data_IF_665460187244
#
_entry.id   IF_665460187244
#
_cell.length_a   1.000
_cell.length_b   1.000
_cell.length_c   1.000
_cell.angle_alpha   90.00
_cell.angle_beta   90.00
_cell.angle_gamma   90.00
#
_symmetry.space_group_name_H-M   'P 1'
#
loop_
_entity.id
_entity.type
_entity.pdbx_description
1 polymer ?
#
# COMPACT_ATOMS: atom_id res chain seq x y z
N UNK A 1 -7.07 -16.87 14.98
CA UNK A 1 -6.36 -17.01 16.81
C UNK A 1 -7.38 -16.14 17.20
N UNK A 2 -7.08 -16.91 18.64
CA UNK A 2 -8.29 -16.65 19.28
C UNK A 2 -9.02 -15.26 19.95
N UNK A 3 -10.01 -14.53 20.00
CA UNK A 3 -10.24 -13.41 20.19
C UNK A 3 -9.84 -12.91 21.86
N UNK A 4 -10.33 -13.99 22.48
CA UNK A 4 -10.31 -14.20 23.55
C UNK A 4 -7.93 -13.95 24.38
N UNK A 5 -7.08 -14.13 23.33
CA UNK A 5 -6.01 -14.11 23.65
C UNK A 5 -5.54 -12.83 23.33
N UNK A 6 -6.22 -12.00 22.14
CA UNK A 6 -5.58 -10.56 21.40
C UNK A 6 -6.24 -9.73 22.75
N UNK A 7 -7.03 -9.66 23.70
CA UNK A 7 -8.07 -9.30 24.77
C UNK A 7 -7.28 -8.93 25.83
N UNK A 8 -6.56 -10.68 25.94
CA UNK A 8 -5.94 -10.83 27.25
C UNK A 8 -4.25 -9.60 26.75
N UNK A 9 -3.73 -10.21 26.02
CA UNK A 9 -2.46 -9.19 25.51
C UNK A 9 -2.40 -8.00 25.67
N UNK A 10 -3.25 -7.07 25.06
CA UNK A 10 -4.12 -6.47 25.60
C UNK A 10 -3.97 -4.99 26.99
N UNK A 11 -4.59 -6.16 27.72
CA UNK A 11 -4.98 -5.71 28.84
C UNK A 11 -3.48 -6.05 30.11
N UNK A 12 -2.74 -6.83 29.56
CA UNK A 12 -1.38 -7.14 29.97
C UNK A 12 -0.40 -5.86 29.59
N UNK A 13 -0.30 -5.64 28.97
CA UNK A 13 0.81 -4.00 28.05
C UNK A 13 0.21 -3.12 28.91
N UNK A 14 -1.39 -3.40 28.53
CA UNK A 14 -2.08 -1.78 29.31
C UNK A 14 -1.70 -1.61 30.78
N UNK A 15 -1.63 -2.84 31.55
CA UNK A 15 -0.98 -2.70 33.01
C UNK A 15 0.09 -2.33 32.93
N UNK A 16 1.15 -3.00 32.39
CA UNK A 16 2.70 -2.69 32.70
C UNK A 16 2.77 -1.63 32.11
N UNK A 17 1.92 -0.83 30.99
CA UNK A 17 2.50 0.21 30.46
C UNK A 17 1.97 1.46 31.94
N UNK A 18 0.94 1.36 32.55
CA UNK A 18 0.84 1.96 33.78
C UNK A 18 1.72 1.94 34.98
N UNK A 19 2.27 0.97 34.86
CA UNK A 19 3.67 0.78 36.27
C UNK A 19 4.86 1.29 35.55
N UNK A 20 5.60 0.99 34.68
CA UNK A 20 6.63 1.12 33.61
C UNK A 20 6.29 3.12 33.65
N UNK A 21 4.86 3.58 33.51
CA UNK A 21 4.91 5.03 33.78
C UNK A 21 5.15 5.47 34.64
N UNK A 22 4.66 5.28 36.04
CA UNK A 22 4.59 5.60 37.29
C UNK A 22 5.66 5.69 38.14
N UNK A 23 6.58 4.17 37.29
CA UNK A 23 8.10 4.11 38.22
C UNK A 23 8.75 5.00 37.38
N UNK A 24 8.82 5.03 36.35
CA UNK A 24 9.55 6.04 35.70
C UNK A 24 9.48 7.35 35.74
N UNK A 25 8.41 7.71 36.20
CA UNK A 25 7.80 9.53 36.55
C UNK A 25 8.88 9.60 37.75
N UNK A 26 8.24 8.37 38.88
CA UNK A 26 8.74 8.60 40.33
C UNK A 26 10.57 8.72 40.17
N UNK A 27 11.12 7.74 39.58
CA UNK A 27 12.58 7.09 39.76
C UNK A 27 13.25 8.77 38.54
N UNK A 28 12.53 9.44 37.58
CA UNK A 28 13.07 10.57 37.19
C UNK A 28 12.90 11.99 38.37
N UNK A 29 11.70 11.81 39.09
CA UNK A 29 11.24 12.71 40.12
C UNK A 29 13.09 12.67 41.11
N UNK A 30 13.25 11.38 41.67
CA UNK A 30 14.31 11.26 42.42
C UNK A 30 15.86 12.07 41.80
N UNK A 31 15.80 11.20 40.64
CA UNK A 31 17.40 11.61 39.93
C UNK A 31 17.42 13.26 39.93
N UNK A 32 16.24 14.07 39.86
CA UNK A 32 16.33 15.66 40.58
C UNK A 32 16.64 15.84 41.57
N UNK A 33 16.85 14.96 42.66
CA UNK A 33 17.48 15.55 43.66
C UNK A 33 18.60 15.39 43.85
N UNK A 34 19.64 16.37 44.91
CA UNK A 34 20.58 16.30 44.38
C UNK A 34 21.47 15.07 45.42
N UNK A 35 22.40 14.36 44.51
CA UNK A 35 23.24 13.14 44.69
C UNK A 35 22.62 11.87 44.22
N UNK A 36 21.47 12.09 43.58
CA UNK A 36 20.84 10.73 43.30
C UNK A 36 20.86 10.85 41.61
N UNK A 37 21.78 11.12 40.55
CA UNK A 37 22.17 11.05 39.42
C UNK A 37 21.89 10.20 38.44
N UNK A 38 22.56 8.64 39.60
CA UNK A 38 22.67 7.46 38.99
C UNK A 38 20.92 6.32 38.79
N UNK A 39 19.95 7.46 38.69
CA UNK A 39 18.92 6.61 38.97
C UNK A 39 18.51 7.08 37.06
N UNK A 40 18.86 8.22 37.20
CA UNK A 40 18.46 8.87 35.94
C UNK A 40 18.64 7.99 34.31
N UNK A 41 19.55 7.30 34.42
CA UNK A 41 19.14 6.17 33.12
C UNK A 41 18.16 5.40 33.43
N UNK A 42 18.11 4.60 34.71
CA UNK A 42 17.18 3.63 34.95
C UNK A 42 15.57 4.26 34.67
N UNK A 43 15.33 5.81 35.12
CA UNK A 43 14.02 5.97 34.75
C UNK A 43 14.04 6.01 33.64
N UNK A 44 14.61 6.88 32.51
CA UNK A 44 14.89 7.17 31.23
C UNK A 44 14.34 5.77 30.45
N UNK A 45 14.89 4.79 30.67
CA UNK A 45 14.35 3.14 30.01
C UNK A 45 13.56 2.95 30.63
N UNK A 46 12.85 3.25 31.75
CA UNK A 46 11.18 2.68 32.08
C UNK A 46 10.51 3.24 31.52
N UNK A 47 10.58 4.78 31.12
CA UNK A 47 9.92 5.71 30.22
C UNK A 47 9.59 5.18 28.85
N UNK A 48 10.76 4.91 28.25
CA UNK A 48 10.58 4.24 26.77
C UNK A 48 10.14 2.97 27.28
N UNK A 49 10.12 1.95 27.74
CA UNK A 49 9.26 0.72 28.07
C UNK A 49 7.76 1.09 28.16
N UNK A 50 7.49 2.11 28.51
CA UNK A 50 6.10 2.77 28.99
C UNK A 50 5.48 2.95 27.33
N UNK A 51 6.33 3.64 26.97
CA UNK A 51 6.08 4.48 25.49
C UNK A 51 5.78 3.80 24.69
N UNK A 52 6.52 2.35 24.49
CA UNK A 52 6.90 1.12 23.57
C UNK A 52 5.28 0.45 23.95
N UNK A 53 5.02 -0.33 25.02
CA UNK A 53 3.69 -0.50 25.53
C UNK A 53 2.19 -0.05 25.53
N UNK A 54 2.73 1.36 25.33
CA UNK A 54 1.70 2.14 24.65
C UNK A 54 1.17 1.80 23.29
N UNK A 55 2.58 1.79 22.59
CA UNK A 55 2.20 1.89 21.32
C UNK A 55 1.91 0.21 20.53
N UNK A 56 2.45 -0.49 21.57
CA UNK A 56 1.70 -2.09 21.43
C UNK A 56 0.36 -2.20 21.45
N UNK A 57 -0.09 -1.67 22.94
CA UNK A 57 -1.19 -1.54 22.59
C UNK A 57 -2.51 -0.60 22.17
N UNK A 58 -1.66 0.10 21.10
CA UNK A 58 -2.15 0.95 20.07
C UNK A 58 -2.52 0.18 18.94
N UNK A 59 -1.87 -0.49 18.28
CA UNK A 59 -1.40 -1.71 17.74
C UNK A 59 -2.33 -2.51 17.92
N UNK A 60 -2.59 -3.56 18.90
CA UNK A 60 -3.35 -4.38 19.12
C UNK A 60 -4.82 -4.04 19.51
N UNK A 61 -5.27 -2.62 19.38
CA UNK A 61 -6.37 -2.69 19.43
C UNK A 61 -6.61 -2.03 18.30
N UNK A 62 -5.98 -1.30 17.25
CA UNK A 62 -6.58 -1.17 15.62
C UNK A 62 -5.79 -2.54 14.76
N UNK A 63 -5.49 -3.57 15.09
CA UNK A 63 -5.95 -4.73 14.47
C UNK A 63 -7.08 -5.60 14.89
N UNK A 64 -7.09 -5.42 15.91
CA UNK A 64 -8.90 -5.61 16.60
C UNK A 64 -10.05 -5.29 15.72
N UNK A 65 -9.73 -3.87 15.65
CA UNK A 65 -10.70 -2.61 14.78
C UNK A 65 -10.88 -3.20 13.24
N UNK A 66 -9.86 -4.07 12.87
CA UNK A 66 -10.05 -4.44 11.43
C UNK A 66 -9.30 -3.95 10.76
N UNK A 67 -8.04 -2.84 10.72
CA UNK A 67 -7.33 -2.24 10.00
C UNK A 67 -6.02 -2.97 10.00
N UNK A 68 -5.63 -3.81 9.33
CA UNK A 68 -5.05 -4.66 8.79
C UNK A 68 -3.59 -3.93 8.21
N UNK A 69 -2.68 -2.96 8.31
CA UNK A 69 -1.66 -2.15 7.97
C UNK A 69 -1.12 -1.76 8.56
N UNK A 70 -1.31 -1.39 10.21
CA UNK A 70 -0.82 -0.42 10.97
C UNK A 70 0.61 -0.95 11.34
N UNK A 71 0.37 -2.39 11.95
CA UNK A 71 0.97 -3.49 12.68
C UNK A 71 2.79 -3.21 11.88
N UNK A 72 2.92 -3.56 10.86
CA UNK A 72 4.08 -3.66 10.24
C UNK A 72 4.79 -1.89 10.51
N UNK A 73 3.66 -0.72 10.05
CA UNK A 73 4.15 0.40 10.11
C UNK A 73 4.65 0.56 11.46
N UNK A 74 4.01 0.47 12.59
CA UNK A 74 4.51 0.49 13.84
C UNK A 74 5.73 -0.47 14.55
N UNK A 75 5.98 -1.63 13.95
CA UNK A 75 6.48 -2.46 14.58
C UNK A 75 8.04 -1.44 13.97
N UNK A 76 8.19 -1.31 13.03
CA UNK A 76 8.89 -0.32 12.03
C UNK A 76 9.98 0.59 12.61
N UNK A 77 8.40 0.97 12.98
CA UNK A 77 9.51 2.62 13.73
C UNK A 77 9.64 2.11 15.31
N UNK A 78 9.06 1.27 15.89
CA UNK A 78 9.54 0.51 16.81
C UNK A 78 11.15 -0.21 17.24
N UNK A 79 11.35 -0.68 16.25
CA UNK A 79 12.72 -1.08 15.72
C UNK A 79 13.59 0.22 15.76
N UNK A 80 13.46 1.05 14.92
CA UNK A 80 14.13 1.98 14.43
C UNK A 80 14.57 3.09 15.98
N UNK A 81 13.30 2.55 16.50
CA UNK A 81 14.00 3.86 17.78
C UNK A 81 14.37 3.03 18.58
N UNK A 82 14.62 1.58 18.74
CA UNK A 82 15.67 0.76 19.86
C UNK A 82 16.66 0.59 18.74
N UNK A 83 16.84 0.69 17.73
CA UNK A 83 18.20 0.54 17.07
C UNK A 83 19.10 1.79 17.32
N UNK A 84 18.58 2.72 16.72
CA UNK A 84 18.82 4.57 17.12
C UNK A 84 19.42 4.49 18.58
N UNK A 85 18.31 4.44 19.54
CA UNK A 85 18.72 4.36 20.93
C UNK A 85 20.77 3.32 21.07
N UNK A 86 20.27 2.01 20.42
CA UNK A 86 21.22 1.41 20.84
C UNK A 86 22.75 1.93 20.13
N UNK A 87 22.23 2.30 18.87
CA UNK A 87 23.86 2.90 17.71
C UNK A 87 24.21 4.22 18.64
N UNK A 88 23.42 5.10 19.50
CA UNK A 88 23.80 6.36 20.22
C UNK A 88 24.54 5.92 21.85
N UNK A 89 24.05 4.84 22.17
CA UNK A 89 24.70 4.19 23.66
C UNK A 89 26.14 3.91 23.21
N UNK A 90 25.64 3.09 21.62
CA UNK A 90 27.52 2.65 21.22
C UNK A 90 28.45 3.48 21.19
N UNK A 91 27.84 4.62 20.14
CA UNK A 91 28.50 6.12 20.14
C UNK A 91 29.05 6.56 21.29
N UNK A 92 28.16 6.59 22.54
CA UNK A 92 28.58 7.08 24.01
C UNK A 92 29.75 6.25 24.36
N UNK A 93 29.67 5.08 24.16
CA UNK A 93 30.60 4.17 24.85
C UNK A 93 31.93 4.21 24.19
N UNK A 94 31.97 4.37 22.70
CA UNK A 94 33.57 4.66 22.47
C UNK A 94 33.36 6.11 22.67
N UNK A 95 32.96 7.41 22.40
CA UNK A 95 33.41 8.46 23.33
C UNK A 95 33.79 8.73 24.30
N UNK A 96 33.23 7.85 25.28
CA UNK A 96 33.63 7.69 27.12
C UNK A 96 35.16 7.12 26.57
N UNK A 97 35.22 6.33 26.04
CA UNK A 97 36.58 5.46 26.20
C UNK A 97 37.86 6.63 25.86
N UNK A 98 37.39 7.09 24.82
CA UNK A 98 38.35 8.54 24.68
C UNK A 98 38.65 9.67 25.10
N UNK A 99 37.70 9.91 26.38
CA UNK A 99 37.33 10.92 27.65
C UNK A 99 38.61 11.08 27.96
N UNK A 100 39.46 12.08 28.19
CA UNK A 100 40.32 12.76 29.43
C UNK A 100 39.54 12.60 30.34
N UNK A 101 39.91 11.67 31.80
CA UNK A 101 39.51 11.73 32.94
C UNK A 101 39.99 12.88 33.51
N UNK A 102 38.98 13.99 33.82
CA UNK A 102 39.95 15.24 34.58
C UNK A 102 39.25 15.54 35.49
N UNK A 103 40.21 15.42 37.18
CA UNK A 103 39.73 15.55 38.35
C UNK A 103 38.54 16.78 38.67
N UNK A 104 37.68 16.13 39.48
CA UNK A 104 36.26 17.18 39.67
C UNK A 104 35.22 17.30 38.94
N UNK A 105 35.15 16.02 37.71
CA UNK A 105 33.63 16.68 36.78
C UNK A 105 33.36 15.23 36.88
N UNK A 106 32.07 15.22 37.53
CA UNK A 106 31.11 14.14 37.89
C UNK A 106 30.70 13.66 36.36
N UNK A 107 31.16 11.91 36.46
CA UNK A 107 31.09 11.09 35.28
C UNK A 107 30.13 11.09 35.13
N UNK A 108 30.38 11.58 33.42
CA UNK A 108 28.51 11.20 32.75
C UNK A 108 28.39 9.53 33.01
N UNK A 109 26.78 8.80 33.15
CA UNK A 109 26.64 8.22 33.03
C UNK A 109 26.62 7.16 31.53
N UNK A 110 26.87 6.20 31.93
CA UNK A 110 27.34 5.37 29.82
C UNK A 110 26.14 5.00 29.31
N UNK A 111 24.57 4.46 30.43
CA UNK A 111 23.35 4.53 30.04
C UNK A 111 22.81 5.88 29.50
N UNK A 112 23.04 7.09 29.82
CA UNK A 112 22.43 8.49 29.59
C UNK A 112 21.43 8.33 28.06
N UNK A 113 20.61 7.50 27.79
CA UNK A 113 20.50 8.47 26.21
C UNK A 113 19.52 9.28 25.66
N UNK A 114 20.55 10.66 25.42
CA UNK A 114 19.88 12.29 25.23
C UNK A 114 18.54 11.66 24.59
N UNK A 115 18.64 11.13 23.56
CA UNK A 115 17.28 10.68 22.76
C UNK A 115 16.26 10.44 23.32
N UNK A 116 16.51 9.25 24.37
CA UNK A 116 14.84 8.33 25.21
C UNK A 116 15.36 9.30 26.19
N UNK A 117 16.24 10.48 26.92
CA UNK A 117 15.36 11.55 27.59
C UNK A 117 14.36 12.61 27.34
N UNK A 118 14.42 13.19 25.89
CA UNK A 118 14.42 14.05 24.92
C UNK A 118 12.67 13.43 24.48
N UNK A 119 12.57 11.83 24.51
CA UNK A 119 11.62 11.24 24.36
C UNK A 119 10.51 11.85 25.60
N UNK A 120 10.99 11.13 26.97
CA UNK A 120 10.58 11.56 27.83
C UNK A 120 9.93 12.72 28.62
N UNK A 121 10.81 14.24 28.02
CA UNK A 121 10.63 15.41 28.16
C UNK A 121 9.97 16.65 27.06
N UNK A 122 8.87 16.73 26.47
CA UNK A 122 8.30 17.13 25.60
C UNK A 122 8.73 18.65 25.40
N UNK A 123 9.72 19.39 26.41
CA UNK A 123 9.96 20.50 26.25
C UNK A 123 11.47 20.98 25.94
N UNK A 124 11.96 19.82 26.01
CA UNK A 124 13.35 19.80 25.72
C UNK A 124 13.45 19.41 24.52
N UNK A 125 13.13 19.46 23.39
CA UNK A 125 13.41 19.28 21.64
C UNK A 125 13.14 20.81 20.96
N UNK A 126 12.29 21.42 21.32
CA UNK A 126 11.95 22.85 20.83
C UNK A 126 12.85 23.75 21.16
N UNK A 127 13.76 23.75 22.88
CA UNK A 127 14.39 24.61 23.34
C UNK A 127 16.04 24.31 22.91
N UNK A 128 16.50 23.12 22.65
CA UNK A 128 17.46 22.57 21.96
C UNK A 128 17.66 23.31 20.33
N UNK A 129 16.32 22.77 19.50
CA UNK A 129 16.60 23.42 18.39
C UNK A 129 16.68 24.88 18.25
N UNK A 130 15.84 25.48 19.54
CA UNK A 130 16.06 26.89 19.24
C UNK A 130 17.36 27.11 19.95
N UNK A 131 17.96 26.77 20.61
CA UNK A 131 19.55 27.03 21.30
C UNK A 131 20.25 27.13 20.11
N UNK A 132 20.34 25.91 19.10
CA UNK A 132 21.40 25.57 18.05
C UNK A 132 20.61 26.77 16.81
N UNK A 133 19.89 26.66 16.70
CA UNK A 133 19.47 27.91 15.57
C UNK A 133 19.58 29.40 16.13
N UNK A 134 19.85 30.06 17.48
CA UNK A 134 20.37 31.18 18.34
C UNK A 134 21.98 30.79 17.86
N UNK A 135 22.89 29.78 18.27
CA UNK A 135 24.22 29.63 17.71
C UNK A 135 24.67 29.32 16.28
N UNK A 136 23.87 28.80 15.27
CA UNK A 136 23.86 28.91 13.93
C UNK A 136 23.84 30.41 13.61
N UNK A 137 23.21 31.16 13.27
CA UNK A 137 22.64 32.15 12.76
C UNK A 137 22.65 33.49 13.82
N UNK A 138 23.37 33.24 14.74
CA UNK A 138 23.56 34.46 15.84
C UNK A 138 22.36 35.26 16.18
N UNK A 139 21.03 35.12 15.89
CA UNK A 139 19.90 35.93 16.58
C UNK A 139 19.57 35.11 17.50
N UNK A 140 18.76 35.75 18.01
CA UNK A 140 17.93 35.22 19.46
C UNK A 140 16.36 35.03 19.12
N UNK A 141 16.48 34.09 18.67
CA UNK A 141 15.16 33.40 17.91
C UNK A 141 14.27 33.04 19.25
N UNK A 142 14.59 32.45 20.35
CA UNK A 142 14.45 32.04 21.47
C UNK A 142 14.02 32.77 22.49
N UNK A 143 14.09 34.11 22.35
CA UNK A 143 14.21 35.27 23.20
C UNK A 143 12.58 35.67 23.13
N UNK A 144 12.01 35.65 21.43
CA UNK A 144 11.43 36.73 20.98
C UNK A 144 9.90 35.98 21.10
N UNK A 145 8.75 36.29 21.64
CA UNK A 145 7.57 36.50 21.91
C UNK A 145 6.31 35.44 20.48
N UNK A 146 7.42 35.19 19.51
CA UNK A 146 6.82 35.03 18.49
C UNK A 146 6.95 32.97 18.95
N UNK A 147 8.04 32.89 19.27
CA UNK A 147 8.70 31.96 19.94
C UNK A 147 7.96 31.30 20.40
N UNK A 148 7.61 31.98 21.33
CA UNK A 148 6.57 31.25 22.81
C UNK A 148 5.08 31.36 22.64
N UNK A 149 4.77 32.12 21.57
CA UNK A 149 3.26 31.70 21.02
C UNK A 149 3.39 30.82 20.11
N UNK A 150 4.35 30.52 19.25
CA UNK A 150 4.53 29.10 18.21
C UNK A 150 4.23 28.02 19.61
N UNK A 151 5.50 27.68 20.08
CA UNK A 151 5.54 26.88 21.52
C UNK A 151 4.16 26.61 22.21
N UNK A 152 3.42 27.38 22.46
CA UNK A 152 1.99 27.22 22.70
C UNK A 152 0.75 26.88 22.26
N UNK A 153 1.12 27.30 21.02
CA UNK A 153 -0.07 27.03 19.86
C UNK A 153 0.15 26.05 18.70
N UNK A 154 1.23 25.53 18.66
CA UNK A 154 2.11 24.04 17.48
C UNK A 154 0.72 23.14 17.74
N UNK A 155 0.61 23.18 18.83
CA UNK A 155 -0.29 21.31 18.81
C UNK A 155 -1.44 21.83 18.31
N UNK A 156 -1.99 23.53 18.68
CA UNK A 156 -3.30 23.83 18.18
C UNK A 156 -3.38 23.77 16.90
N UNK A 157 -2.30 24.67 16.48
CA UNK A 157 -2.00 24.79 14.18
C UNK A 157 -2.32 23.25 14.20
N UNK A 158 -1.07 22.62 14.64
CA UNK A 158 -1.06 21.08 13.61
C UNK A 158 -2.54 19.96 14.16
N UNK A 159 -3.76 20.55 14.99
CA UNK A 159 -4.53 20.25 15.28
C UNK A 159 -5.66 20.54 14.54
N UNK A 160 -5.85 21.53 14.15
CA UNK A 160 -6.17 22.49 12.87
C UNK A 160 -6.14 21.91 12.09
N UNK A 161 -4.67 22.06 11.28
CA UNK A 161 -3.91 21.53 10.17
C UNK A 161 -4.76 19.98 10.13
N UNK A 162 -4.54 19.43 10.91
CA UNK A 162 -4.99 18.09 10.88
C UNK A 162 -6.69 17.17 10.69
N UNK A 163 -7.50 18.53 11.44
CA UNK A 163 -9.26 18.78 11.18
C UNK A 163 -9.22 19.26 9.44
N UNK A 164 -8.75 20.57 9.47
CA UNK A 164 -8.31 20.82 7.74
C UNK A 164 -8.30 19.78 6.96
N UNK A 165 -7.19 18.83 6.82
CA UNK A 165 -7.03 17.50 6.00
C UNK A 165 -7.85 16.65 5.76
N UNK A 166 -8.24 16.45 7.32
CA UNK A 166 -9.39 15.40 7.40
C UNK A 166 -10.72 15.48 6.53
N UNK A 167 -11.07 16.77 6.81
CA UNK A 167 -12.53 17.28 6.34
C UNK A 167 -11.99 17.29 4.95
N UNK A 168 -11.21 17.72 4.37
CA UNK A 168 -10.58 18.21 3.01
C UNK A 168 -11.08 16.59 2.02
N UNK A 169 -10.88 15.37 2.85
CA UNK A 169 -11.21 13.92 2.24
C UNK A 169 -12.46 13.91 2.14
N UNK A 170 -13.15 14.60 2.96
CA UNK A 170 -14.66 14.06 2.38
C UNK A 170 -15.29 14.63 1.27
N UNK A 171 -14.56 15.18 0.52
CA UNK A 171 -14.91 15.90 -0.96
C UNK A 171 -14.57 14.96 -2.13
N UNK A 172 -15.56 14.48 -2.64
CA UNK A 172 -14.86 13.98 -3.90
C UNK A 172 -16.26 14.10 -5.19
N UNK A 173 -15.40 14.26 -6.45
CA UNK A 173 -15.61 14.87 -7.93
C UNK A 173 -15.38 13.32 -8.36
N UNK A 174 -16.50 12.52 -8.82
CA UNK A 174 -16.68 12.00 -10.32
C UNK A 174 -17.47 12.15 -11.42
N UNK A 175 -16.24 12.07 -12.09
CA UNK A 175 -16.21 12.56 -14.24
C UNK A 175 -17.70 11.95 -14.53
N UNK A 176 -17.56 12.75 -15.56
CA UNK A 176 -18.77 12.16 -16.52
C UNK A 176 -19.33 10.85 -17.03
N UNK A 177 -17.57 9.97 -17.47
CA UNK A 177 -17.55 8.89 -17.79
C UNK A 177 -17.59 7.45 -16.51
N UNK A 178 -17.63 8.24 -14.99
CA UNK A 178 -17.59 7.45 -13.95
C UNK A 178 -18.27 7.25 -13.56
N UNK A 179 -18.58 5.73 -13.12
CA UNK A 179 -19.53 5.53 -11.57
C UNK A 179 -18.47 5.02 -10.41
N UNK A 180 -19.47 5.74 -9.31
CA UNK A 180 -18.66 5.13 -7.76
C UNK A 180 -19.30 4.60 -7.03
N UNK A 181 -18.91 3.62 -6.52
CA UNK A 181 -19.46 2.54 -5.18
C UNK A 181 -18.89 3.30 -4.14
N UNK A 182 -19.74 3.91 -2.98
CA UNK A 182 -19.74 4.04 -1.61
C UNK A 182 -19.60 2.64 -1.00
N UNK A 183 -18.23 2.68 -0.25
CA UNK A 183 -18.47 1.91 0.66
C UNK A 183 -18.13 2.71 2.22
N UNK A 184 -19.06 2.39 3.07
CA UNK A 184 -18.69 2.65 4.79
C UNK A 184 -18.17 1.70 5.71
N UNK A 185 -17.11 1.45 5.87
CA UNK A 185 -16.42 0.72 6.66
C UNK A 185 -16.48 -0.46 6.38
N UNK A 186 -16.34 -0.59 4.52
CA UNK A 186 -16.26 -1.99 4.18
C UNK A 186 -17.94 -2.33 4.04
N UNK A 187 -18.74 -2.01 4.14
CA UNK A 187 -20.43 -2.37 4.38
C UNK A 187 -20.54 -1.41 2.52
N UNK A 188 -20.82 -2.26 1.58
CA UNK A 188 -21.82 -1.46 0.75
C UNK A 188 -22.82 -1.18 1.32
N UNK A 189 -22.98 0.74 0.88
CA UNK A 189 -24.21 1.18 1.05
C UNK A 189 -25.57 0.46 0.16
N UNK A 190 -26.55 0.30 0.81
CA UNK A 190 -27.50 -0.35 -0.18
C UNK A 190 -28.72 0.99 -0.09
N UNK A 191 -29.14 1.19 -1.67
CA UNK A 191 -30.24 1.73 -1.94
C UNK A 191 -31.55 1.05 -2.37
N UNK A 192 -32.54 1.27 -1.35
CA UNK A 192 -33.78 0.21 -1.92
C UNK A 192 -34.42 1.21 -3.32
N UNK A 193 -34.33 0.91 -4.13
CA UNK A 193 -34.97 0.76 -5.55
C UNK A 193 -36.57 1.14 -5.53
N UNK A 194 -37.17 1.65 -6.66
CA UNK A 194 -39.31 1.45 -6.37
C UNK A 194 -39.58 0.61 -6.08
N UNK A 195 -38.53 -0.51 -7.11
CA UNK A 195 -39.24 -2.18 -6.59
C UNK A 195 -39.28 -2.57 -5.44
N UNK A 196 -38.50 -2.22 -4.38
CA UNK A 196 -38.20 -2.76 -3.32
C UNK A 196 -36.86 -3.37 -2.87
N UNK A 197 -36.25 -3.60 -4.45
CA UNK A 197 -34.70 -4.27 -4.00
C UNK A 197 -33.98 -3.51 -3.80
N UNK A 198 -33.11 -4.43 -3.07
CA UNK A 198 -31.55 -3.91 -2.18
C UNK A 198 -30.35 -3.77 -3.18
N UNK A 199 -30.04 -2.31 -3.95
CA UNK A 199 -29.05 -1.90 -4.98
C UNK A 199 -27.59 -1.86 -4.11
N UNK A 200 -27.12 -1.89 -4.37
CA UNK A 200 -25.77 -0.91 -4.48
C UNK A 200 -25.81 0.37 -4.40
N UNK A 201 -25.89 1.26 -3.88
CA UNK A 201 -25.60 2.73 -3.79
C UNK A 201 -24.58 3.44 -4.91
N UNK A 202 -24.91 3.58 -6.09
CA UNK A 202 -24.15 4.41 -6.84
C UNK A 202 -24.12 5.34 -7.08
N UNK A 203 -22.99 6.25 -6.57
CA UNK A 203 -22.91 7.66 -6.69
C UNK A 203 -22.69 7.99 -8.77
N UNK A 204 -23.91 8.86 -9.33
CA UNK A 204 -23.96 9.46 -10.36
C UNK A 204 -22.57 10.56 -10.75
N UNK A 205 -22.33 10.76 -12.00
CA UNK A 205 -21.40 11.62 -12.10
C UNK A 205 -21.77 12.98 -11.68
N UNK A 206 -20.52 13.55 -11.05
CA UNK A 206 -21.28 15.20 -10.02
C UNK A 206 -20.15 14.99 -8.60
N UNK A 207 -20.96 16.22 -8.11
CA UNK A 207 -20.19 16.50 -6.83
C UNK A 207 -20.51 16.10 -5.50
N UNK A 208 -20.07 15.01 -4.59
CA UNK A 208 -20.44 14.35 -3.95
C UNK A 208 -19.84 14.65 -2.36
N UNK A 209 -20.63 14.78 -1.50
CA UNK A 209 -20.10 14.77 0.32
C UNK A 209 -20.34 13.43 0.65
N UNK A 210 -19.15 13.01 0.98
CA UNK A 210 -19.00 11.40 1.84
C UNK A 210 -17.84 12.01 3.25
N UNK A 211 -18.26 10.99 3.92
CA UNK A 211 -17.70 11.42 5.45
C UNK A 211 -15.92 10.80 5.02
N UNK A 212 -15.03 11.62 6.02
CA UNK A 212 -13.78 12.19 6.10
C UNK A 212 -13.45 10.74 5.91
N UNK A 213 -12.10 9.75 5.72
CA UNK A 213 -11.23 8.99 5.40
C UNK A 213 -10.78 8.39 6.61
N UNK A 214 -11.06 7.31 7.56
CA UNK A 214 -11.01 6.36 6.58
C UNK A 214 -12.66 5.33 6.77
N UNK A 215 -13.54 6.26 6.86
CA UNK A 215 -15.17 5.85 7.35
C UNK A 215 -15.18 5.46 6.17
N UNK A 216 -15.36 6.58 4.69
CA UNK A 216 -15.92 6.40 3.62
C UNK A 216 -14.94 5.95 2.40
N UNK A 217 -14.95 4.89 1.79
CA UNK A 217 -13.93 4.85 0.26
C UNK A 217 -14.85 4.70 -0.43
N UNK A 218 -14.23 5.36 -1.62
CA UNK A 218 -15.10 5.22 -2.68
C UNK A 218 -14.37 5.13 -3.91
N UNK A 219 -14.53 3.73 -4.90
CA UNK A 219 -14.22 3.26 -5.89
C UNK A 219 -14.70 3.75 -7.18
N UNK A 220 -13.76 3.97 -8.23
CA UNK A 220 -14.21 5.05 -9.56
C UNK A 220 -14.56 3.73 -10.87
N UNK A 221 -15.55 3.60 -11.05
CA UNK A 221 -14.88 2.24 -12.18
C UNK A 221 -15.96 3.48 -13.39
N UNK A 222 -14.87 3.31 -14.44
CA UNK A 222 -15.18 4.39 -16.04
C UNK A 222 -16.40 3.21 -16.80
N UNK A 223 -17.56 3.48 -16.36
CA UNK A 223 -18.72 2.61 -16.89
C UNK A 223 -18.98 2.87 -18.34
N UNK A 224 -18.98 4.52 -18.95
CA UNK A 224 -19.07 4.84 -20.24
C UNK A 224 -18.25 5.04 -21.20
N UNK A 225 -16.50 4.82 -20.81
CA UNK A 225 -15.68 4.59 -21.38
C UNK A 225 -15.14 3.14 -22.29
N UNK A 226 -15.16 2.75 -23.33
CA UNK A 226 -14.66 1.71 -24.01
C UNK A 226 -13.20 1.40 -23.47
N UNK A 227 -13.15 0.40 -22.62
CA UNK A 227 -12.17 -0.07 -22.69
C UNK A 227 -11.83 -1.25 -23.34
N UNK A 228 -10.54 -1.51 -23.25
CA UNK A 228 -9.93 -2.85 -24.01
C UNK A 228 -8.83 -3.19 -23.00
N UNK A 229 -8.30 -4.65 -24.12
CA UNK A 229 -6.98 -5.30 -23.12
C UNK A 229 -6.57 -6.31 -24.47
N UNK A 230 -5.52 -6.45 -24.62
CA UNK A 230 -5.30 -7.40 -25.43
C UNK A 230 -4.67 -9.09 -24.90
N UNK A 231 -5.54 -9.78 -26.19
CA UNK A 231 -5.63 -11.36 -25.98
C UNK A 231 -3.77 -11.98 -26.40
N UNK A 232 -3.88 -12.91 -25.90
CA UNK A 232 -2.20 -13.55 -26.25
C UNK A 232 -0.97 -12.94 -26.66
N UNK A 233 -0.64 -11.52 -26.28
CA UNK A 233 0.24 -10.53 -25.91
C UNK A 233 0.33 -9.91 -24.62
N UNK A 234 1.51 -10.42 -23.95
CA UNK A 234 1.33 -9.31 -22.68
C UNK A 234 1.84 -7.66 -23.12
N UNK A 235 0.70 -6.70 -23.13
CA UNK A 235 1.35 -5.69 -23.62
C UNK A 235 2.06 -5.12 -22.17
N UNK A 236 3.62 -4.99 -22.51
CA UNK A 236 4.29 -3.92 -21.41
C UNK A 236 3.84 -2.46 -20.63
N UNK A 237 2.35 -2.39 -21.32
CA UNK A 237 2.26 -1.05 -20.97
C UNK A 237 1.63 -0.43 -19.59
N UNK A 238 1.98 -1.18 -18.90
CA UNK A 238 1.69 -0.77 -17.40
C UNK A 238 2.93 -0.51 -16.73
N UNK A 239 4.44 -0.34 -17.63
CA UNK A 239 5.20 0.56 -16.77
C UNK A 239 5.48 2.25 -17.58
N UNK A 240 4.71 2.55 -16.94
CA UNK A 240 4.80 4.11 -16.75
C UNK A 240 5.74 5.14 -15.97
N UNK A 241 6.99 4.56 -15.50
CA UNK A 241 7.93 5.13 -15.26
C UNK A 241 9.31 4.01 -16.24
N UNK A 242 9.03 4.33 -17.81
CA UNK A 242 10.03 3.97 -18.73
C UNK A 242 10.54 5.50 -19.06
N UNK A 243 11.53 6.34 -18.93
CA UNK A 243 12.57 7.74 -19.19
C UNK A 243 12.19 7.71 -20.47
N UNK A 244 11.77 8.90 -20.88
CA UNK A 244 11.79 9.93 -22.10
C UNK A 244 13.37 9.40 -22.74
N UNK A 245 14.09 8.66 -22.79
CA UNK A 245 14.97 8.12 -23.74
C UNK A 245 14.68 6.99 -25.22
N UNK A 246 15.27 8.17 -26.47
CA UNK A 246 14.98 7.24 -27.53
C UNK A 246 15.22 5.64 -27.76
N UNK A 247 13.90 4.69 -27.44
CA UNK A 247 14.56 3.46 -27.62
C UNK A 247 14.92 2.88 -28.17
N UNK A 248 16.34 2.83 -29.00
CA UNK A 248 16.46 2.18 -30.48
C UNK A 248 15.79 0.85 -30.61
N UNK A 249 15.42 0.06 -31.52
CA UNK A 249 14.65 -1.03 -31.43
C UNK A 249 15.67 -1.18 -32.64
N UNK A 250 16.21 -2.16 -32.23
CA UNK A 250 17.33 -3.33 -32.93
C UNK A 250 17.08 -4.13 -33.44
N UNK A 251 16.81 -3.95 -34.84
CA UNK A 251 16.19 -5.19 -35.66
C UNK A 251 16.11 -6.99 -35.57
N UNK A 252 17.40 -6.82 -34.98
CA UNK A 252 18.18 -7.93 -34.59
C UNK A 252 17.59 -8.85 -33.27
N UNK A 253 17.06 -7.65 -32.54
CA UNK A 253 16.43 -8.57 -31.01
C UNK A 253 15.10 -8.70 -31.53
N UNK A 254 14.27 -10.46 -31.31
CA UNK A 254 13.30 -10.73 -31.25
C UNK A 254 12.07 -9.55 -31.22
N UNK A 255 11.59 -8.82 -32.30
CA UNK A 255 10.84 -7.78 -31.93
C UNK A 255 9.30 -8.88 -32.40
N UNK A 256 8.73 -9.43 -31.43
CA UNK A 256 7.76 -10.42 -31.70
C UNK A 256 6.69 -10.23 -29.50
N UNK A 257 5.51 -9.69 -30.24
CA UNK A 257 4.15 -10.64 -29.27
C UNK A 257 4.77 -10.99 -28.30
N UNK A 258 4.66 -9.90 -27.44
CA UNK A 258 5.05 -10.30 -25.76
C UNK A 258 6.41 -10.68 -24.95
N UNK A 259 7.69 -10.36 -25.60
CA UNK A 259 8.95 -10.40 -25.03
C UNK A 259 8.73 -8.78 -24.11
N UNK A 260 8.84 -9.48 -22.84
CA UNK A 260 9.25 -8.72 -22.00
C UNK A 260 10.86 -8.72 -21.92
N UNK A 261 11.28 -6.92 -21.81
CA UNK A 261 12.66 -6.97 -21.83
C UNK A 261 13.12 -7.39 -19.87
N UNK A 262 12.82 -8.19 -19.53
CA UNK A 262 12.79 -8.52 -17.87
C UNK A 262 13.29 -9.87 -18.00
N UNK A 263 14.11 -10.67 -17.94
CA UNK A 263 14.68 -11.77 -18.03
C UNK A 263 14.04 -12.96 -17.24
N UNK A 264 12.79 -12.25 -15.71
CA UNK A 264 12.39 -12.92 -15.28
C UNK A 264 10.73 -13.03 -15.69
N UNK A 265 10.42 -12.57 -16.93
CA UNK A 265 8.62 -12.24 -17.71
C UNK A 265 9.45 -13.48 -19.34
N UNK A 266 10.24 -13.94 -19.97
CA UNK A 266 10.68 -14.48 -20.95
C UNK A 266 9.69 -15.57 -21.29
N UNK A 267 8.84 -16.25 -20.29
CA UNK A 267 8.35 -17.40 -20.52
C UNK A 267 6.96 -17.08 -21.06
N UNK A 268 6.14 -15.92 -21.02
CA UNK A 268 4.71 -15.96 -21.32
C UNK A 268 4.41 -15.43 -22.41
N UNK A 269 5.18 -16.32 -23.56
CA UNK A 269 4.85 -16.41 -24.92
C UNK A 269 3.53 -17.29 -25.42
N UNK A 270 2.50 -17.10 -25.05
CA UNK A 270 1.31 -17.86 -25.51
C UNK A 270 1.41 -18.22 -26.97
N UNK A 271 2.13 -18.99 -27.14
CA UNK A 271 2.27 -19.86 -28.74
C UNK A 271 0.89 -20.81 -28.31
N UNK A 272 0.11 -20.49 -29.13
CA UNK A 272 -1.45 -21.27 -29.07
C UNK A 272 -1.45 -22.48 -30.23
N UNK A 273 -2.23 -23.38 -29.70
CA UNK A 273 -2.22 -24.88 -30.59
C UNK A 273 -3.48 -24.71 -31.47
N UNK A 274 -3.17 -24.32 -32.49
CA UNK A 274 -4.58 -24.44 -33.66
C UNK A 274 -4.38 -25.51 -34.14
N UNK A 275 -5.79 -26.80 -34.63
CA UNK A 275 -5.69 -27.39 -35.41
C UNK A 275 -5.23 -27.07 -36.86
N UNK A 276 -4.37 -28.16 -37.38
CA UNK A 276 -4.90 -28.60 -39.16
C UNK A 276 -5.14 -29.71 -39.63
N UNK A 277 -6.12 -29.03 -40.89
CA UNK A 277 -6.84 -30.65 -41.27
C UNK A 277 -6.12 -31.12 -42.59
N UNK A 278 -5.16 -30.78 -42.60
CA UNK A 278 -3.96 -31.38 -43.54
C UNK A 278 -3.63 -32.79 -43.49
N UNK A 279 -4.85 -33.64 -44.03
CA UNK A 279 -4.71 -34.89 -44.70
C UNK A 279 -3.54 -35.21 -45.61
N UNK A 280 -2.42 -34.62 -45.30
CA UNK A 280 -1.46 -34.98 -46.94
C UNK A 280 -1.16 -36.26 -46.48
N UNK A 281 -1.73 -36.88 -47.31
CA UNK A 281 -1.39 -38.48 -47.17
C UNK A 281 0.26 -38.49 -47.93
N UNK A 282 1.10 -38.02 -47.33
CA UNK A 282 2.68 -38.09 -47.46
C UNK A 282 3.31 -39.68 -46.80
N UNK A 283 4.05 -40.30 -47.56
CA UNK A 283 3.99 -41.73 -47.87
C UNK A 283 5.32 -41.71 -46.59
N UNK A 284 5.54 -40.83 -45.45
CA UNK A 284 6.60 -41.19 -44.81
C UNK A 284 5.94 -40.44 -43.06
N UNK A 285 4.89 -40.00 -42.85
CA UNK A 285 4.11 -39.68 -41.51
C UNK A 285 4.11 -40.89 -40.67
N UNK A 286 4.75 -41.09 -39.41
CA UNK A 286 4.78 -42.21 -38.20
C UNK A 286 2.82 -41.85 -37.98
N UNK A 287 2.47 -43.39 -38.26
CA UNK A 287 1.17 -43.67 -38.08
C UNK A 287 0.61 -43.34 -36.66
N UNK A 288 0.09 -41.86 -36.69
CA UNK A 288 -0.51 -41.62 -35.49
C UNK A 288 -0.31 -40.42 -35.10
N UNK A 289 0.67 -39.27 -35.69
CA UNK A 289 0.81 -38.12 -35.20
C UNK A 289 -0.04 -37.18 -36.09
N UNK A 290 -0.95 -36.61 -34.73
CA UNK A 290 -2.22 -35.56 -35.26
C UNK A 290 -0.94 -34.46 -35.38
N UNK A 291 -1.71 -34.07 -36.74
CA UNK A 291 -0.93 -32.34 -37.43
C UNK A 291 -1.09 -31.36 -36.20
N UNK A 292 -0.34 -30.55 -35.62
CA UNK A 292 -0.58 -29.07 -34.76
C UNK A 292 -0.11 -27.80 -35.55
N UNK A 293 -0.57 -26.97 -35.70
CA UNK A 293 -0.01 -25.69 -35.99
C UNK A 293 0.11 -24.57 -34.78
N UNK A 294 1.34 -23.90 -34.47
CA UNK A 294 1.83 -23.02 -33.82
C UNK A 294 1.30 -21.82 -34.28
N UNK A 295 0.13 -20.95 -33.21
CA UNK A 295 -0.09 -19.34 -33.49
C UNK A 295 0.31 -18.55 -32.36
N UNK A 296 0.98 -17.48 -32.44
CA UNK A 296 0.75 -16.68 -31.92
C UNK A 296 -0.53 -15.22 -32.22
N UNK A 297 -1.64 -14.94 -31.30
CA UNK A 297 -2.50 -14.64 -31.77
C UNK A 297 -2.32 -13.30 -30.58
N UNK A 298 -2.72 -12.09 -31.70
CA UNK A 298 -3.34 -10.80 -30.35
C UNK A 298 -4.34 -10.10 -30.85
N UNK A 299 -5.52 -10.64 -30.33
CA UNK A 299 -6.76 -10.08 -30.04
C UNK A 299 -7.23 -8.61 -29.47
N UNK A 300 -7.32 -7.56 -29.56
CA UNK A 300 -7.73 -6.57 -29.08
C UNK A 300 -9.52 -7.18 -28.47
N UNK A 301 -9.71 -6.77 -27.11
CA UNK A 301 -10.97 -7.11 -27.19
C UNK A 301 -11.48 -6.20 -26.30
N UNK A 302 -12.42 -5.23 -26.81
CA UNK A 302 -13.28 -4.13 -26.71
C UNK A 302 -14.41 -4.25 -25.78
N UNK A 303 -14.16 -3.36 -24.21
CA UNK A 303 -15.58 -3.99 -23.58
C UNK A 303 -16.28 -2.75 -22.89
N UNK A 304 -17.21 -2.63 -22.62
CA UNK A 304 -17.62 -1.33 -21.97
C UNK A 304 -18.84 -2.35 -20.54
N UNK A 305 -18.75 -1.46 -19.14
CA UNK A 305 -19.78 -2.24 -17.92
C UNK A 305 -20.62 -1.75 -18.08
N UNK A 306 -21.69 -2.43 -18.86
CA UNK A 306 -23.86 -2.13 -18.58
C UNK A 306 -24.18 -1.60 -17.07
N UNK A 307 -24.06 -2.95 -16.36
CA UNK A 307 -24.44 -2.79 -15.17
C UNK A 307 -23.36 -3.28 -13.92
N UNK A 308 -22.91 -2.31 -13.47
CA UNK A 308 -22.06 -1.96 -12.44
C UNK A 308 -22.81 -3.09 -10.97
N UNK A 309 -23.37 -3.44 -10.98
CA UNK A 309 -23.78 -4.09 -9.17
C UNK A 309 -23.10 -5.12 -9.70
N UNK A 310 -23.95 -5.98 -10.59
CA UNK A 310 -23.40 -7.00 -11.18
C UNK A 310 -21.61 -7.58 -11.10
N UNK A 311 -21.00 -6.35 -12.16
CA UNK A 311 -19.42 -6.50 -12.01
C UNK A 311 -18.81 -6.42 -10.96
N UNK A 312 -19.20 -5.71 -9.86
CA UNK A 312 -18.64 -5.95 -8.51
C UNK A 312 -19.12 -6.87 -7.42
N UNK A 313 -20.47 -7.04 -7.40
CA UNK A 313 -21.20 -7.87 -6.61
C UNK A 313 -20.79 -9.68 -6.65
N UNK A 314 -20.86 -9.92 -8.13
CA UNK A 314 -20.70 -11.59 -7.96
C UNK A 314 -19.00 -11.79 -8.55
N UNK A 315 -18.18 -10.63 -8.56
CA UNK A 315 -16.53 -11.00 -8.82
C UNK A 315 -15.56 -10.19 -8.18
N UNK A 316 -14.59 -10.90 -7.59
CA UNK A 316 -13.48 -10.32 -6.46
C UNK A 316 -12.68 -9.61 -8.15
N UNK A 317 -12.47 -9.65 -8.65
CA UNK A 317 -11.33 -8.73 -10.02
C UNK A 317 -12.24 -9.32 -11.21
N UNK A 318 -12.93 -8.77 -11.52
CA UNK A 318 -13.40 -8.90 -12.80
C UNK A 318 -12.87 -8.23 -14.37
N UNK A 319 -12.09 -7.27 -14.03
CA UNK A 319 -11.21 -7.26 -15.05
C UNK A 319 -10.18 -8.78 -15.79
N UNK A 320 -9.22 -9.02 -14.29
CA UNK A 320 -8.78 -10.02 -14.66
C UNK A 320 -9.56 -11.59 -15.27
N UNK A 321 -11.02 -11.14 -14.58
CA UNK A 321 -11.84 -12.89 -14.92
C UNK A 321 -12.04 -12.79 -16.62
N UNK A 322 -12.73 -11.50 -16.42
CA UNK A 322 -13.09 -11.72 -18.37
C UNK A 322 -11.56 -11.81 -18.89
N UNK A 323 -10.61 -11.18 -18.65
CA UNK A 323 -9.08 -11.76 -19.57
C UNK A 323 -9.61 -13.30 -19.61
N UNK A 324 -9.44 -13.90 -18.48
CA UNK A 324 -8.94 -15.13 -18.24
C UNK A 324 -10.11 -16.14 -19.20
N UNK A 325 -11.64 -15.51 -19.00
CA UNK A 325 -12.62 -16.17 -19.65
C UNK A 325 -12.19 -15.98 -21.24
N UNK A 326 -12.17 -14.94 -21.54
CA UNK A 326 -11.88 -14.41 -23.06
C UNK A 326 -10.64 -15.32 -23.55
N UNK A 327 -9.41 -15.34 -22.88
CA UNK A 327 -8.71 -16.08 -23.28
C UNK A 327 -8.63 -17.37 -23.17
N UNK A 328 -10.13 -18.33 -22.29
CA UNK A 328 -10.45 -19.43 -22.61
C UNK A 328 -11.99 -19.92 -23.92
N UNK A 329 -12.35 -18.95 -23.97
CA UNK A 329 -13.05 -19.16 -25.50
C UNK A 329 -12.18 -19.00 -26.71
N UNK A 330 -11.24 -18.11 -26.87
CA UNK A 330 -10.43 -17.92 -28.20
C UNK A 330 -9.32 -18.97 -27.97
N UNK A 331 -8.41 -19.99 -26.68
CA UNK A 331 -8.02 -21.02 -27.19
C UNK A 331 -9.08 -22.22 -27.36
N UNK A 332 -10.36 -22.42 -26.61
CA UNK A 332 -11.18 -23.40 -27.05
C UNK A 332 -11.41 -23.74 -28.73
N UNK A 333 -11.72 -22.12 -29.15
CA UNK A 333 -12.43 -22.10 -30.65
C UNK A 333 -11.02 -22.42 -31.66
N UNK A 334 -9.55 -21.69 -30.87
CA UNK A 334 -8.42 -22.46 -32.10
C UNK A 334 -8.06 -23.51 -31.85
N UNK A 335 -8.19 -24.55 -30.76
CA UNK A 335 -8.24 -25.97 -31.08
C UNK A 335 -9.21 -26.35 -31.96
N UNK A 336 -9.83 -25.72 -32.44
CA UNK A 336 -11.02 -26.83 -33.53
C UNK A 336 -11.34 -25.47 -34.75
N UNK A 337 -10.32 -24.87 -35.13
CA UNK A 337 -10.21 -23.78 -36.58
C UNK A 337 -9.01 -24.11 -36.92
N UNK A 338 -9.08 -24.46 -38.40
CA UNK A 338 -8.46 -24.59 -39.10
C UNK A 338 -7.58 -23.17 -39.50
N UNK A 339 -5.98 -23.30 -39.33
CA UNK A 339 -5.33 -21.84 -39.58
C UNK A 339 -5.42 -21.61 -41.18
N UNK A 340 -5.84 -22.09 -42.18
CA UNK A 340 -5.70 -21.59 -43.75
C UNK A 340 -7.35 -20.73 -43.68
N UNK A 341 -8.17 -21.07 -43.04
CA UNK A 341 -9.75 -20.50 -42.99
C UNK A 341 -9.60 -19.72 -42.13
N UNK A 342 -9.01 -19.82 -41.00
CA UNK A 342 -8.64 -18.11 -39.99
C UNK A 342 -8.17 -17.63 -40.27
N UNK A 343 -6.88 -17.53 -41.18
CA UNK A 343 -5.80 -16.40 -41.75
C UNK A 343 -6.65 -16.05 -43.05
N UNK A 344 -7.52 -16.57 -43.55
CA UNK A 344 -8.16 -16.24 -44.99
C UNK A 344 -9.76 -15.80 -44.57
N UNK A 345 -10.67 -16.32 -45.24
CA UNK A 345 -12.29 -16.14 -45.63
C UNK A 345 -12.74 -16.02 -44.23
N UNK A 346 -12.82 -16.79 -43.61
CA UNK A 346 -13.66 -16.97 -42.08
C UNK A 346 -13.08 -16.32 -40.94
N UNK A 347 -12.42 -15.60 -41.28
CA UNK A 347 -11.76 -14.55 -39.97
C UNK A 347 -13.15 -13.63 -39.42
N UNK A 348 -13.89 -13.05 -39.95
CA UNK A 348 -14.94 -12.57 -40.17
C UNK A 348 -16.20 -13.23 -39.15
N UNK A 349 -16.03 -14.27 -39.87
CA UNK A 349 -16.79 -15.19 -39.21
C UNK A 349 -16.62 -15.75 -37.35
N UNK A 350 -15.50 -15.87 -37.55
CA UNK A 350 -14.52 -16.11 -36.25
C UNK A 350 -14.68 -15.41 -35.55
N UNK A 351 -14.04 -13.82 -35.44
CA UNK A 351 -14.96 -12.68 -34.45
C UNK A 351 -16.06 -12.79 -34.25
N UNK A 352 -17.20 -12.88 -35.17
CA UNK A 352 -18.63 -12.86 -34.79
C UNK A 352 -18.94 -13.80 -33.40
N UNK A 353 -18.23 -15.22 -33.64
CA UNK A 353 -18.47 -16.21 -32.48
C UNK A 353 -17.62 -16.58 -31.60
N UNK A 354 -16.80 -15.58 -31.84
CA UNK A 354 -15.84 -14.92 -30.45
C UNK A 354 -17.07 -13.90 -29.52
N UNK A 355 -16.77 -13.36 -30.20
CA UNK A 355 -17.70 -12.25 -29.60
C UNK A 355 -19.40 -12.47 -29.04
N UNK A 356 -19.41 -13.47 -29.78
CA UNK A 356 -20.90 -14.73 -28.62
C UNK A 356 -20.91 -14.86 -27.70
N UNK A 357 -19.59 -16.00 -27.73
CA UNK A 357 -18.98 -16.90 -26.75
C UNK A 357 -18.69 -15.74 -25.31
N UNK A 358 -18.12 -14.97 -25.68
CA UNK A 358 -17.48 -14.54 -24.38
C UNK A 358 -18.63 -13.40 -24.12
N UNK A 359 -19.58 -12.70 -24.65
CA UNK A 359 -20.99 -12.06 -24.35
C UNK A 359 -22.00 -13.06 -23.45
N UNK A 360 -21.79 -14.44 -23.86
CA UNK A 360 -22.56 -15.54 -22.90
C UNK A 360 -22.00 -15.92 -21.80
N UNK A 361 -20.41 -16.06 -21.53
CA UNK A 361 -20.03 -16.10 -20.59
C UNK A 361 -19.27 -15.02 -19.36
N UNK A 362 -19.63 -13.60 -20.16
CA UNK A 362 -19.31 -12.70 -19.38
C UNK A 362 -20.90 -12.28 -18.77
#
# INVERSE_FOLDING_TARGET
ADEGGKVLSIMFFALFMIVLFMMGKYSAGLARMDGQELLRPAANYMLLGSVVCTAVVASLTASHLGSHGWDDAISWILFAVVAIAATENLITLILEIYRPRVDGKKARLIYDSRLIGLLGQPGGLISTAAQALDYQFGFKVSETWFYRYLEQKLALILAIQFVVLFLSSSFVVIHSNEKALLERFGIKQEEVNAEGEREAKMLNPGFHFKLPWPIDKVYRFKTDQIQSFTLGVVDDQHDEAKPEGVEVLLWTTPHNHGSSTDPTNREQNFNMIVASNDDDDDAGSTAGAVPVNLLTVSIPVHYRIKDLDAWITHNANAGSLLQKLAMREVTKYLIRADIDKLMGSDRASAQKTLKQDIDAQA
#
